data_IF_596814880522
#
_entry.id   IF_596814880522
#
_cell.length_a   1.000
_cell.length_b   1.000
_cell.length_c   1.000
_cell.angle_alpha   90.00
_cell.angle_beta   90.00
_cell.angle_gamma   90.00
#
_symmetry.space_group_name_H-M   'P 1'
#
loop_
_entity.id
_entity.type
_entity.pdbx_description
1 polymer ?
#
# COMPACT_ATOMS: atom_id res chain seq x y z
N UNK A 1 -11.21 -11.26 8.26
CA UNK A 1 -12.39 -10.68 8.04
C UNK A 1 -13.19 -11.10 8.45
N UNK A 2 -13.79 -12.07 8.83
CA UNK A 2 -15.30 -12.61 10.06
C UNK A 2 -15.15 -11.54 11.34
N UNK A 3 -13.51 -11.17 12.02
CA UNK A 3 -13.66 -10.94 13.25
C UNK A 3 -13.69 -9.26 13.01
N UNK A 4 -13.39 -8.25 11.83
CA UNK A 4 -13.85 -7.25 11.67
C UNK A 4 -15.07 -6.93 11.52
N UNK A 5 -15.77 -7.93 10.35
CA UNK A 5 -17.06 -8.11 10.12
C UNK A 5 -18.04 -7.78 12.19
N UNK A 6 -17.67 -8.73 12.24
CA UNK A 6 -17.77 -9.39 13.80
C UNK A 6 -17.96 -7.84 14.84
N UNK A 7 -16.78 -6.82 14.75
CA UNK A 7 -16.82 -5.59 15.39
C UNK A 7 -17.07 -4.37 14.88
N UNK A 8 -17.34 -4.35 13.66
CA UNK A 8 -19.36 -3.73 12.55
C UNK A 8 -20.12 -3.70 14.09
N UNK A 9 -20.78 -5.30 13.93
CA UNK A 9 -22.16 -5.24 14.81
C UNK A 9 -22.98 -5.89 14.05
N UNK A 10 -22.35 -6.35 12.89
CA UNK A 10 -22.95 -7.64 12.01
C UNK A 10 -23.59 -8.82 12.97
N UNK A 11 -24.86 -9.03 12.14
CA UNK A 11 -25.12 -10.36 12.94
C UNK A 11 -24.89 -11.45 11.63
N UNK A 12 -24.32 -12.33 12.44
CA UNK A 12 -24.18 -14.36 11.90
C UNK A 12 -24.38 -14.21 10.47
N UNK A 13 -25.92 -14.09 9.62
CA UNK A 13 -26.38 -14.20 8.67
C UNK A 13 -25.99 -12.71 7.87
N UNK A 14 -25.49 -11.62 8.23
CA UNK A 14 -25.00 -10.55 7.46
C UNK A 14 -23.83 -10.60 7.53
N UNK A 15 -22.89 -11.36 8.29
CA UNK A 15 -21.57 -12.04 7.82
C UNK A 15 -21.44 -12.85 7.21
N UNK A 16 -22.13 -13.49 6.65
CA UNK A 16 -21.80 -14.70 5.63
C UNK A 16 -22.47 -14.34 4.53
N UNK A 17 -23.11 -13.20 4.10
CA UNK A 17 -23.88 -13.07 3.22
C UNK A 17 -22.74 -12.08 2.35
N UNK A 18 -22.08 -10.77 3.43
CA UNK A 18 -21.00 -10.02 3.41
C UNK A 18 -19.85 -10.74 2.66
N UNK A 19 -19.42 -11.93 3.25
CA UNK A 19 -18.34 -12.94 2.98
C UNK A 19 -18.43 -13.65 1.33
N UNK A 20 -19.78 -13.83 1.14
CA UNK A 20 -20.28 -14.20 -0.50
C UNK A 20 -19.49 -13.25 -1.51
N UNK A 21 -20.51 -11.83 -1.05
CA UNK A 21 -20.23 -10.34 -1.23
C UNK A 21 -18.48 -10.24 -1.80
N UNK A 22 -18.09 -10.14 -0.64
CA UNK A 22 -16.16 -10.01 -1.09
C UNK A 22 -15.19 -11.03 -1.70
N UNK A 23 -16.10 -12.24 -1.82
CA UNK A 23 -15.53 -13.24 -2.74
C UNK A 23 -15.58 -13.06 -3.93
N UNK A 24 -16.72 -12.86 -4.56
CA UNK A 24 -17.55 -12.53 -5.63
C UNK A 24 -16.88 -11.16 -6.23
N UNK A 25 -16.69 -10.17 -5.67
CA UNK A 25 -16.04 -8.72 -5.96
C UNK A 25 -14.67 -9.08 -6.39
N UNK A 26 -13.86 -9.92 -5.61
CA UNK A 26 -12.60 -10.48 -5.55
C UNK A 26 -12.27 -10.97 -7.04
N UNK A 27 -13.22 -12.03 -6.68
CA UNK A 27 -12.88 -13.30 -8.03
C UNK A 27 -13.43 -12.54 -9.59
N UNK A 28 -14.71 -12.26 -9.30
CA UNK A 28 -15.62 -11.35 -11.19
C UNK A 28 -14.89 -10.46 -11.34
N UNK A 29 -14.99 -9.41 -10.75
CA UNK A 29 -15.29 -7.98 -10.95
C UNK A 29 -13.66 -7.45 -10.46
N UNK A 30 -12.80 -7.88 -9.88
CA UNK A 30 -11.62 -7.19 -9.66
C UNK A 30 -10.65 -8.59 -10.09
N UNK A 31 -11.15 -9.71 -10.20
CA UNK A 31 -10.29 -10.73 -10.55
C UNK A 31 -8.98 -10.78 -10.33
N UNK A 32 -8.51 -10.88 -8.57
CA UNK A 32 -7.54 -10.94 -8.07
C UNK A 32 -7.50 -12.66 -7.46
N UNK A 33 -7.26 -13.38 -8.42
CA UNK A 33 -7.25 -14.84 -8.59
C UNK A 33 -5.70 -15.73 -8.14
N UNK A 34 -4.47 -15.07 -7.80
CA UNK A 34 -3.50 -15.56 -6.96
C UNK A 34 -3.15 -14.51 -5.70
N UNK A 35 -2.49 -15.20 -4.45
CA UNK A 35 -2.42 -14.56 -3.64
C UNK A 35 -0.90 -13.41 -4.62
N UNK A 36 -0.25 -13.38 -5.47
CA UNK A 36 0.24 -12.27 -5.65
C UNK A 36 -0.28 -11.19 -6.32
N UNK A 37 -1.96 -11.28 -7.20
CA UNK A 37 -2.74 -10.25 -7.50
C UNK A 37 -3.17 -9.56 -5.96
N UNK A 38 -3.61 -10.25 -5.29
CA UNK A 38 -4.03 -10.16 -4.01
C UNK A 38 -3.03 -9.16 -2.86
N UNK A 39 -1.90 -9.64 -3.04
CA UNK A 39 -0.64 -8.75 -2.47
C UNK A 39 -0.43 -7.43 -3.04
N UNK A 40 -0.35 -7.60 -4.54
CA UNK A 40 -0.02 -6.45 -5.28
C UNK A 40 -1.24 -5.11 -5.04
N UNK A 41 -2.50 -5.88 -4.78
CA UNK A 41 -4.24 -5.30 -4.64
C UNK A 41 -3.66 -4.12 -2.75
N UNK A 42 -3.12 -5.07 -1.96
CA UNK A 42 -2.96 -4.66 -0.84
C UNK A 42 -2.04 -3.96 -1.11
N UNK A 43 -0.94 -3.62 -1.18
CA UNK A 43 0.45 -2.71 -1.37
C UNK A 43 -0.24 -1.45 -2.24
N UNK A 44 -0.97 -1.46 -3.07
CA UNK A 44 -1.60 0.07 -3.61
C UNK A 44 -2.32 0.46 -2.27
N UNK A 45 -3.15 0.16 -1.62
CA UNK A 45 -3.36 0.81 -0.28
C UNK A 45 -2.40 1.64 0.52
N UNK A 46 -1.04 0.92 0.64
CA UNK A 46 0.07 1.40 1.51
C UNK A 46 0.46 2.62 0.43
N UNK A 47 0.55 2.44 -0.55
CA UNK A 47 1.07 3.88 -1.28
C UNK A 47 0.31 5.29 -1.17
N UNK A 48 -0.85 5.41 -0.86
CA UNK A 48 -1.77 6.33 -0.24
C UNK A 48 -0.92 6.48 0.81
N UNK A 49 -1.11 5.72 1.73
CA UNK A 49 -0.11 5.92 3.08
C UNK A 49 0.83 6.69 3.24
N UNK A 50 2.04 6.09 2.14
CA UNK A 50 3.19 6.75 2.13
C UNK A 50 2.77 8.16 1.42
N UNK A 51 2.51 8.38 0.73
CA UNK A 51 1.99 9.56 0.21
C UNK A 51 1.85 10.34 0.99
N UNK A 52 0.52 10.55 1.92
CA UNK A 52 0.28 11.54 2.88
C UNK A 52 1.22 11.39 4.11
N UNK A 53 2.02 10.34 4.53
CA UNK A 53 2.93 10.61 5.25
C UNK A 53 4.56 11.48 5.04
N UNK A 54 4.68 11.75 3.44
CA UNK A 54 5.55 12.22 2.61
C UNK A 54 5.16 13.55 2.92
N UNK A 55 3.72 13.52 2.83
CA UNK A 55 3.28 14.88 2.33
C UNK A 55 2.98 15.63 4.00
N UNK A 56 2.45 14.70 4.75
CA UNK A 56 2.48 15.60 5.98
C UNK A 56 3.84 15.76 6.61
N UNK A 57 5.09 14.97 6.68
CA UNK A 57 6.37 15.34 6.82
C UNK A 57 7.12 16.40 6.16
N UNK A 58 6.76 16.71 4.83
CA UNK A 58 7.13 18.04 4.11
C UNK A 58 5.84 19.54 4.80
N UNK A 59 4.89 19.12 5.16
CA UNK A 59 4.26 20.19 6.16
C UNK A 59 4.75 20.52 7.17
N UNK A 60 5.66 20.04 7.75
CA UNK A 60 6.34 20.15 9.03
C UNK A 60 8.11 20.47 9.14
N UNK A 61 8.49 20.78 7.73
CA UNK A 61 9.71 20.89 7.35
C UNK A 61 10.69 19.43 7.41
N UNK A 62 10.15 18.32 7.50
CA UNK A 62 11.27 16.88 7.62
C UNK A 62 11.07 16.69 5.79
N UNK A 63 12.03 16.11 5.61
CA UNK A 63 12.30 15.80 4.52
C UNK A 63 11.89 14.21 3.99
N UNK A 64 11.86 13.63 3.06
CA UNK A 64 11.30 12.01 2.99
C UNK A 64 11.67 11.73 1.62
N UNK A 65 12.01 10.30 1.48
CA UNK A 65 12.46 9.90 -0.09
C UNK A 65 12.03 8.53 0.18
N UNK A 66 10.55 8.24 -0.59
CA UNK A 66 10.54 6.70 -1.03
C UNK A 66 11.11 5.77 -1.64
N UNK A 67 11.13 4.36 -1.29
CA UNK A 67 12.15 3.36 -1.81
C UNK A 67 11.72 2.28 -2.13
N UNK A 68 11.98 1.87 -3.20
CA UNK A 68 11.53 0.49 -3.82
C UNK A 68 12.52 -0.55 -3.97
N UNK A 69 13.99 0.43 -4.50
CA UNK A 69 15.17 -0.31 -5.28
C UNK A 69 15.75 -1.29 -3.90
N UNK A 70 15.28 -1.86 -3.58
CA UNK A 70 15.62 -3.35 -2.74
C UNK A 70 15.42 -5.10 -2.95
N UNK A 71 16.38 -5.76 -2.43
CA UNK A 71 16.05 -7.14 -3.14
C UNK A 71 15.02 -7.42 -2.42
N UNK A 72 13.55 -7.76 -2.34
CA UNK A 72 12.16 -8.07 -1.85
C UNK A 72 12.14 -9.16 -0.81
N UNK A 73 12.85 -10.31 -1.69
CA UNK A 73 12.66 -11.74 -0.76
C UNK A 73 13.88 -11.69 0.05
N UNK A 74 15.38 -11.13 -0.26
CA UNK A 74 16.11 -11.00 1.08
C UNK A 74 15.51 -9.75 2.43
N UNK A 75 14.60 -8.46 2.12
CA UNK A 75 14.59 -8.08 2.73
C UNK A 75 13.31 -8.74 3.74
N UNK A 76 12.67 -9.40 3.39
CA UNK A 76 11.33 -10.10 3.57
C UNK A 76 11.95 -10.87 4.73
N UNK A 77 12.95 -11.68 4.31
CA UNK A 77 13.44 -13.16 5.10
C UNK A 77 14.37 -12.20 5.94
N UNK A 78 15.22 -11.32 6.21
CA UNK A 78 15.56 -10.68 7.09
C UNK A 78 14.71 -9.96 8.50
N UNK A 79 13.65 -9.56 7.84
CA UNK A 79 12.87 -8.73 8.95
C UNK A 79 11.86 -9.72 9.68
N UNK A 80 11.87 -11.07 8.87
CA UNK A 80 10.79 -12.13 9.47
C UNK A 80 11.91 -12.59 10.48
N UNK A 81 12.96 -13.16 10.06
CA UNK A 81 13.98 -13.27 11.11
C UNK A 81 14.30 -12.83 12.37
N UNK A 82 14.25 -11.82 12.45
CA UNK A 82 14.52 -10.65 13.58
C UNK A 82 12.53 -10.87 14.07
N UNK A 83 11.94 -11.34 13.58
CA UNK A 83 10.42 -11.43 14.40
C UNK A 83 9.74 -10.33 14.22
N UNK A 84 9.86 -9.33 13.57
CA UNK A 84 8.92 -8.09 13.19
C UNK A 84 8.13 -8.16 12.38
N UNK A 85 7.42 -9.35 11.50
CA UNK A 85 6.22 -9.85 11.29
C UNK A 85 6.50 -11.30 10.72
N UNK A 86 5.14 -12.26 10.13
CA UNK A 86 4.78 -13.33 9.74
C UNK A 86 4.71 -13.69 8.62
N UNK A 87 5.74 -13.86 7.56
CA UNK A 87 5.85 -14.17 5.60
C UNK A 87 4.15 -14.74 5.41
N UNK A 88 3.64 -15.13 6.69
CA UNK A 88 2.79 -15.81 5.61
C UNK A 88 1.11 -14.98 5.78
N UNK A 89 1.52 -13.97 6.55
CA UNK A 89 0.78 -13.00 6.57
C UNK A 89 1.04 -11.50 6.21
N UNK A 90 2.36 -11.23 5.92
CA UNK A 90 2.48 -9.90 5.54
C UNK A 90 3.67 -10.28 4.71
N UNK A 91 3.81 -9.08 3.70
CA UNK A 91 5.22 -8.77 2.87
C UNK A 91 5.42 -7.39 3.18
N UNK A 92 6.88 -7.11 2.81
CA UNK A 92 7.78 -5.88 2.70
C UNK A 92 6.87 -5.16 1.40
N UNK A 93 6.11 -3.80 1.22
CA UNK A 93 5.37 -3.08 -0.06
C UNK A 93 6.08 -2.26 -0.38
N UNK A 94 7.13 -1.20 0.06
CA UNK A 94 8.00 -0.19 0.02
C UNK A 94 8.21 0.10 1.17
N UNK A 95 9.59 0.90 1.36
CA UNK A 95 10.29 1.93 2.65
C UNK A 95 10.02 3.00 2.15
N UNK A 96 10.50 3.85 3.35
CA UNK A 96 10.51 4.77 3.21
C UNK A 96 11.37 5.89 4.45
N UNK A 97 11.83 6.64 4.15
CA UNK A 97 12.83 7.06 4.91
C UNK A 97 12.74 9.20 5.37
N UNK A 98 13.06 9.27 6.81
CA UNK A 98 12.22 10.33 7.17
C UNK A 98 13.70 11.15 7.38
N UNK A 99 14.01 12.49 7.54
CA UNK A 99 14.64 12.99 8.07
C UNK A 99 15.31 14.88 8.09
N UNK A 100 16.26 14.97 7.88
CA UNK A 100 16.44 16.70 7.36
C UNK A 100 17.84 16.66 6.28
N UNK A 101 17.31 17.14 5.17
CA UNK A 101 18.43 17.49 3.68
C UNK A 101 19.40 18.00 4.50
N UNK A 102 20.78 17.25 3.80
CA UNK A 102 21.63 18.01 4.03
C UNK A 102 22.53 18.70 2.60
N UNK A 103 21.44 18.46 1.33
CA UNK A 103 21.77 19.57 0.19
C UNK A 103 20.20 20.66 -0.38
N UNK A 104 20.34 20.95 -1.28
CA UNK A 104 19.67 21.64 -1.69
C UNK A 104 18.76 21.04 -2.83
N UNK A 105 17.46 21.12 -2.25
CA UNK A 105 16.18 20.60 -3.27
C UNK A 105 16.54 20.68 -4.73
N UNK A 106 16.99 20.39 -5.68
CA UNK A 106 16.89 19.92 -6.71
C UNK A 106 15.54 20.38 -7.82
N UNK A 107 15.28 21.70 -8.37
CA UNK A 107 14.49 21.88 -9.27
C UNK A 107 13.73 20.36 -9.92
N UNK A 108 12.42 20.65 -9.59
CA UNK A 108 11.42 19.63 -10.04
C UNK A 108 11.44 19.42 -11.80
N UNK A 109 11.69 18.12 -12.27
CA UNK A 109 11.40 17.92 -13.69
C UNK A 109 9.86 16.90 -13.43
N UNK A 110 8.92 17.16 -14.29
CA UNK A 110 8.04 16.21 -15.06
C UNK A 110 7.45 16.44 -16.44
N UNK A 111 6.90 15.13 -16.71
CA UNK A 111 6.74 15.21 -18.39
C UNK A 111 5.57 16.35 -18.35
N UNK A 112 5.58 17.27 -19.53
CA UNK A 112 4.69 17.69 -19.97
C UNK A 112 3.23 18.25 -19.16
N UNK A 113 2.06 18.70 -19.30
CA UNK A 113 0.97 18.86 -18.81
C UNK A 113 0.22 17.99 -19.83
N UNK A 114 0.24 18.06 -20.56
CA UNK A 114 -0.70 17.75 -21.61
C UNK A 114 -0.33 16.23 -21.92
N UNK A 115 0.80 15.95 -21.82
CA UNK A 115 1.11 14.12 -22.08
C UNK A 115 0.76 13.11 -20.25
N UNK A 116 0.10 14.05 -19.32
CA UNK A 116 -0.37 13.30 -18.64
C UNK A 116 -1.71 13.79 -17.99
N UNK A 117 -2.34 14.71 -19.14
CA UNK A 117 -3.86 15.23 -18.77
C UNK A 117 -4.53 14.98 -19.86
N UNK A 118 -5.89 14.51 -19.87
CA UNK A 118 -6.11 14.73 -21.10
C UNK A 118 -7.71 14.78 -20.48
N UNK A 119 -8.81 15.89 -21.32
CA UNK A 119 -10.10 16.03 -21.07
C UNK A 119 -10.70 15.32 -22.05
N UNK A 120 -12.23 14.75 -21.53
CA UNK A 120 -13.30 14.21 -22.23
C UNK A 120 -14.34 15.42 -21.89
N UNK A 121 -14.79 15.20 -23.19
CA UNK A 121 -15.91 16.21 -23.53
C UNK A 121 -17.26 15.70 -23.63
#
# INVERSE_FOLDING_TARGET
>A
MRDMLAKRGLTYEQIEASLVRYKSFQEEDMKLLSERELFDWSTKQTYIALGNMMTGAALIGIDSCPIEGFHYDTVNQILSDEGLFDLNEYGVSCMITFGYRNKEIKKKSRKPTEEVIAWIE
#
